data_IF_617096959565
#
_entry.id   IF_617096959565
#
_cell.length_a   1.000
_cell.length_b   1.000
_cell.length_c   1.000
_cell.angle_alpha   90.00
_cell.angle_beta   90.00
_cell.angle_gamma   90.00
#
_symmetry.space_group_name_H-M   'P 1'
#
loop_
_entity.id
_entity.type
_entity.pdbx_description
1 polymer ?
#
# COMPACT_ATOMS: atom_id res chain seq x y z
N UNK A 1 48.52 -31.64 -53.95
CA UNK A 1 48.52 -30.03 -53.55
C UNK A 1 47.36 -29.97 -52.55
N UNK A 2 47.32 -29.76 -51.64
CA UNK A 2 47.39 -28.27 -50.97
C UNK A 2 45.60 -28.00 -50.56
N UNK A 3 44.90 -27.75 -49.67
CA UNK A 3 44.77 -27.70 -47.99
C UNK A 3 43.67 -27.70 -47.41
N UNK A 4 42.93 -27.99 -47.06
CA UNK A 4 41.89 -27.84 -46.04
C UNK A 4 41.66 -26.77 -45.15
N UNK A 5 40.44 -26.24 -44.43
CA UNK A 5 39.98 -25.43 -43.28
C UNK A 5 38.88 -24.47 -44.52
N UNK A 6 37.62 -24.07 -44.09
CA UNK A 6 37.29 -23.75 -42.97
C UNK A 6 35.94 -24.17 -41.96
N UNK A 7 36.18 -23.66 -40.97
CA UNK A 7 35.01 -23.75 -40.14
C UNK A 7 33.74 -22.55 -40.07
N UNK A 8 32.58 -22.65 -40.27
CA UNK A 8 31.69 -21.66 -40.46
C UNK A 8 30.86 -22.81 -39.15
N UNK A 9 31.19 -22.57 -37.86
CA UNK A 9 30.78 -22.53 -36.54
C UNK A 9 30.03 -21.29 -35.91
N UNK A 10 28.73 -21.67 -35.64
CA UNK A 10 28.22 -20.66 -34.47
C UNK A 10 27.46 -19.41 -35.15
N UNK A 11 26.19 -19.30 -34.60
CA UNK A 11 25.36 -17.49 -34.24
C UNK A 11 24.23 -17.54 -35.38
N UNK A 12 23.39 -18.52 -35.64
CA UNK A 12 22.21 -18.15 -35.64
C UNK A 12 21.29 -18.69 -34.37
N UNK A 13 21.78 -18.21 -33.29
CA UNK A 13 21.07 -18.61 -31.87
C UNK A 13 20.72 -16.96 -31.19
N UNK A 14 20.61 -15.73 -31.94
CA UNK A 14 20.75 -14.37 -31.41
C UNK A 14 19.47 -13.47 -32.07
N UNK A 15 18.39 -13.88 -32.17
CA UNK A 15 17.28 -13.03 -32.79
C UNK A 15 15.88 -13.33 -32.07
N UNK A 16 16.01 -14.06 -30.38
CA UNK A 16 15.44 -13.45 -29.80
C UNK A 16 15.35 -12.29 -29.24
N UNK A 17 15.32 -11.01 -29.87
CA UNK A 17 15.32 -9.49 -28.53
C UNK A 17 14.22 -9.78 -27.78
N UNK A 18 15.15 -10.63 -26.66
CA UNK A 18 14.23 -10.28 -25.36
C UNK A 18 14.08 -8.43 -25.17
N UNK A 19 13.68 -8.00 -25.92
CA UNK A 19 13.06 -6.78 -24.76
C UNK A 19 13.00 -7.09 -23.49
N UNK A 20 14.49 -7.02 -23.37
CA UNK A 20 14.12 -6.86 -21.23
C UNK A 20 14.05 -5.76 -21.54
N UNK A 21 12.94 -5.11 -21.60
CA UNK A 21 12.05 -3.78 -21.29
C UNK A 21 12.80 -3.27 -19.68
N UNK A 22 13.20 -2.44 -19.85
CA UNK A 22 13.93 -1.98 -18.55
C UNK A 22 13.52 -0.54 -18.05
N UNK A 23 12.87 -0.72 -16.87
CA UNK A 23 11.88 0.68 -16.49
C UNK A 23 13.07 1.07 -15.98
N UNK A 24 12.44 2.52 -16.31
CA UNK A 24 13.88 3.90 -16.30
C UNK A 24 13.62 3.49 -14.62
N UNK A 25 14.58 3.65 -14.02
CA UNK A 25 14.92 4.22 -12.32
C UNK A 25 14.16 3.23 -11.67
N UNK A 26 14.55 1.86 -11.71
CA UNK A 26 13.37 0.95 -11.09
C UNK A 26 13.39 0.86 -9.72
N UNK A 27 14.58 1.20 -8.82
CA UNK A 27 14.13 1.12 -7.51
C UNK A 27 13.53 2.74 -7.11
N UNK A 28 13.45 3.46 -7.35
CA UNK A 28 12.47 5.14 -7.52
C UNK A 28 10.89 4.57 -7.52
N UNK A 29 10.99 4.22 -8.38
CA UNK A 29 9.57 4.52 -8.84
C UNK A 29 8.65 2.97 -9.24
N UNK A 30 9.80 2.33 -9.01
CA UNK A 30 8.93 0.61 -9.82
C UNK A 30 9.41 0.09 -8.29
N UNK A 31 8.61 -1.40 -8.18
CA UNK A 31 9.05 -2.36 -6.96
C UNK A 31 8.71 -3.90 -7.64
N UNK A 32 9.38 -4.55 -7.51
CA UNK A 32 9.63 -6.24 -7.90
C UNK A 32 8.80 -6.75 -7.68
N UNK A 33 8.04 -7.71 -8.73
CA UNK A 33 6.65 -8.77 -8.16
C UNK A 33 6.96 -9.68 -8.38
N UNK A 34 7.74 -9.62 -9.36
CA UNK A 34 7.85 -11.17 -9.86
C UNK A 34 9.46 -11.91 -10.25
N UNK A 35 10.17 -13.18 -10.47
CA UNK A 35 11.03 -13.22 -11.31
C UNK A 35 11.72 -11.86 -12.05
N UNK A 36 10.96 -11.44 -13.05
CA UNK A 36 11.58 -10.26 -13.57
C UNK A 36 10.10 -9.25 -14.09
N UNK A 37 9.32 -9.13 -12.86
CA UNK A 37 8.44 -8.08 -13.22
C UNK A 37 8.61 -7.19 -12.33
N UNK A 38 8.43 -5.51 -12.79
CA UNK A 38 8.83 -4.35 -12.17
C UNK A 38 7.53 -3.89 -12.28
N UNK A 39 6.80 -3.27 -11.20
CA UNK A 39 5.61 -2.18 -11.26
C UNK A 39 5.75 -1.07 -10.75
N UNK A 40 5.01 -0.21 -11.55
CA UNK A 40 5.37 1.46 -11.20
C UNK A 40 4.36 1.38 -9.58
N UNK A 41 4.73 2.02 -8.79
CA UNK A 41 4.21 2.31 -7.32
C UNK A 41 3.05 3.29 -7.24
N UNK A 42 2.22 2.56 -6.60
CA UNK A 42 1.35 3.42 -6.02
C UNK A 42 1.95 3.59 -4.37
N UNK A 43 1.36 4.98 -4.28
CA UNK A 43 1.99 5.70 -3.24
C UNK A 43 0.88 5.74 -2.22
N UNK A 44 -0.68 6.31 -3.31
CA UNK A 44 -1.86 6.38 -1.88
C UNK A 44 -2.89 5.45 -2.49
N UNK A 45 -3.20 3.86 -1.99
CA UNK A 45 -4.14 3.34 -2.17
C UNK A 45 -5.16 3.49 -1.50
N UNK A 46 -6.15 4.24 -1.40
CA UNK A 46 -7.82 4.55 -0.82
C UNK A 46 -7.68 3.46 0.22
N UNK A 47 -8.66 3.19 1.52
CA UNK A 47 -8.74 2.87 2.09
C UNK A 47 -10.41 2.04 1.25
N UNK A 48 -10.66 0.61 1.49
CA UNK A 48 -11.73 0.29 0.70
C UNK A 48 -11.16 -0.82 -0.61
N UNK A 49 -9.37 -1.09 -0.46
CA UNK A 49 -9.43 -0.83 -2.07
C UNK A 49 -7.39 -1.89 -1.92
N UNK A 50 -7.46 -2.60 -2.18
CA UNK A 50 -5.83 -3.35 -2.58
C UNK A 50 -5.14 -2.99 -3.87
N UNK A 51 -3.51 -3.13 -3.45
CA UNK A 51 -2.93 -2.95 -4.50
C UNK A 51 -3.24 -4.66 -5.41
N UNK A 52 -3.09 -4.82 -6.29
CA UNK A 52 -2.54 -5.42 -7.36
C UNK A 52 -1.53 -5.15 -8.35
N UNK A 53 -0.56 -6.41 -8.13
CA UNK A 53 0.49 -6.44 -9.40
C UNK A 53 0.23 -5.81 -10.45
N UNK A 54 1.04 -5.31 -11.34
CA UNK A 54 0.91 -5.04 -12.58
C UNK A 54 0.84 -6.65 -13.70
N UNK A 55 0.20 -6.85 -14.42
CA UNK A 55 0.69 -7.83 -15.49
C UNK A 55 1.85 -7.79 -16.48
N UNK A 56 2.23 -7.21 -16.73
CA UNK A 56 3.70 -6.99 -17.38
C UNK A 56 4.81 -6.07 -16.92
N UNK A 57 5.80 -6.18 -17.09
CA UNK A 57 6.89 -5.54 -16.79
C UNK A 57 6.95 -3.85 -17.21
N UNK A 58 7.39 -2.95 -16.16
CA UNK A 58 7.20 -1.72 -16.39
C UNK A 58 5.49 -0.77 -16.73
N UNK A 59 4.70 -2.05 -16.27
CA UNK A 59 3.20 -1.83 -16.37
C UNK A 59 2.55 -1.06 -14.58
N UNK A 60 1.94 -0.19 -14.39
CA UNK A 60 1.29 0.47 -13.55
C UNK A 60 0.55 -0.76 -12.65
N UNK A 61 0.66 -0.57 -11.37
CA UNK A 61 -0.38 -1.43 -9.90
C UNK A 61 -1.69 -0.94 -10.36
N UNK A 62 -2.52 -1.51 -9.65
CA UNK A 62 -3.57 -1.26 -9.30
C UNK A 62 -4.20 -1.26 -8.30
N UNK A 63 -5.07 0.04 -7.75
CA UNK A 63 -5.87 -0.17 -7.01
C UNK A 63 -7.27 -0.73 -6.90
N UNK A 64 -7.67 -1.93 -6.79
CA UNK A 64 -9.04 -2.28 -7.02
C UNK A 64 -9.66 -2.57 -5.77
N UNK A 65 -11.04 -2.27 -6.06
CA UNK A 65 -12.22 -2.36 -4.31
C UNK A 65 -11.38 -4.11 -3.59
N UNK A 66 -12.21 -3.68 -2.12
CA UNK A 66 -12.07 -5.16 -1.63
C UNK A 66 -13.20 -5.78 -2.45
N UNK A 67 -12.89 -7.10 -2.46
CA UNK A 67 -13.82 -8.29 -2.90
C UNK A 67 -14.90 -8.18 -1.58
N UNK A 68 -16.76 -8.50 -1.78
CA UNK A 68 -17.39 -8.22 -0.74
C UNK A 68 -16.74 -9.75 0.47
N UNK A 69 -17.57 -8.64 1.32
CA UNK A 69 -16.83 -9.02 2.81
C UNK A 69 -15.38 -9.37 3.14
N UNK A 70 -14.90 -8.49 2.55
CA UNK A 70 -13.16 -8.22 3.08
C UNK A 70 -12.80 -6.79 3.26
N UNK A 71 -12.04 -6.36 3.93
CA UNK A 71 -11.34 -5.23 4.21
C UNK A 71 -10.22 -4.96 3.85
N UNK A 72 -9.65 -3.75 3.68
CA UNK A 72 -8.55 -2.82 3.58
C UNK A 72 -8.60 -1.14 4.30
N UNK A 73 -8.89 -1.28 5.51
CA UNK A 73 -8.99 -0.11 6.35
C UNK A 73 -8.26 1.05 6.01
N UNK A 74 -7.09 0.98 5.79
CA UNK A 74 -5.99 1.97 5.73
C UNK A 74 -5.44 2.27 4.38
N UNK A 75 -4.81 3.83 4.37
CA UNK A 75 -4.00 3.99 2.89
C UNK A 75 -3.04 2.95 3.21
N UNK A 76 -2.87 2.29 2.02
CA UNK A 76 -1.03 1.65 1.43
C UNK A 76 -0.54 2.31 0.51
N UNK A 77 0.46 1.80 0.52
CA UNK A 77 1.44 1.96 -0.19
C UNK A 77 2.33 0.84 -0.98
N UNK A 78 2.65 0.72 -2.29
CA UNK A 78 3.63 -0.28 -2.13
C UNK A 78 4.73 -0.89 -2.17
N UNK A 79 5.30 0.17 -1.29
CA UNK A 79 6.43 -0.51 -1.06
C UNK A 79 6.51 -0.66 1.21
N UNK A 80 5.03 -1.13 1.46
CA UNK A 80 3.92 -1.41 2.25
C UNK A 80 5.05 -3.34 2.59
N UNK A 81 5.94 -2.82 3.93
CA UNK A 81 6.07 -4.41 4.04
C UNK A 81 5.24 -5.76 4.65
N UNK A 82 4.12 -4.60 4.95
CA UNK A 82 2.90 -5.34 5.49
C UNK A 82 1.70 -5.65 4.67
N UNK A 83 1.43 -6.37 4.10
CA UNK A 83 -0.11 -7.40 3.78
C UNK A 83 -0.70 -5.65 3.06
N UNK A 84 -0.63 -5.93 1.94
CA UNK A 84 -1.38 -5.04 0.41
C UNK A 84 -2.67 -5.46 0.21
N UNK A 85 -2.89 -6.81 0.37
CA UNK A 85 -4.84 -7.34 0.40
C UNK A 85 -5.52 -7.34 1.13
N UNK A 86 -6.61 -7.24 0.48
CA UNK A 86 -7.98 -6.95 1.52
C UNK A 86 -7.65 -8.73 2.20
N UNK A 87 -8.20 -8.32 3.78
CA UNK A 87 -8.82 -9.76 4.63
C UNK A 87 -10.08 -9.38 5.15
N UNK A 88 -10.07 -10.61 5.15
CA UNK A 88 -11.39 -11.39 6.13
C UNK A 88 -11.44 -11.53 7.81
N UNK A 89 -11.98 -10.34 8.45
CA UNK A 89 -11.92 -10.06 9.87
C UNK A 89 -12.40 -10.94 10.62
N UNK A 90 -11.54 -11.72 11.61
CA UNK A 90 -12.19 -12.84 12.40
C UNK A 90 -13.67 -12.59 13.45
N UNK A 91 -13.76 -10.87 13.47
CA UNK A 91 -14.86 -10.63 14.22
C UNK A 91 -15.59 -9.52 13.32
N UNK A 92 -16.78 -9.35 13.96
CA UNK A 92 -17.44 -8.31 13.23
C UNK A 92 -17.25 -6.88 14.65
N UNK A 93 -16.55 -6.50 13.67
CA UNK A 93 -16.82 -4.87 14.48
C UNK A 93 -18.00 -3.39 14.72
N UNK A 94 -17.90 -2.96 15.47
CA UNK A 94 -19.23 -2.26 15.86
C UNK A 94 -18.83 -0.52 14.19
N UNK A 95 -19.82 -1.16 13.45
CA UNK A 95 -19.91 -0.20 12.07
C UNK A 95 -20.00 1.63 12.52
N UNK A 96 -20.46 1.61 13.82
CA UNK A 96 -20.46 3.28 14.02
C UNK A 96 -19.29 3.53 15.10
N UNK A 97 -18.32 2.86 15.33
CA UNK A 97 -17.17 3.99 16.07
C UNK A 97 -15.62 3.03 15.67
N UNK A 98 -15.82 1.39 15.34
CA UNK A 98 -14.48 0.70 15.10
C UNK A 98 -14.81 0.07 13.53
N UNK A 99 -13.57 0.02 12.95
CA UNK A 99 -13.31 -0.58 11.84
C UNK A 99 -12.46 -2.17 12.05
N UNK A 100 -12.83 -3.04 10.97
CA UNK A 100 -11.86 -4.31 11.31
C UNK A 100 -9.93 -4.07 10.66
N UNK A 101 -9.61 -4.40 11.41
CA UNK A 101 -8.09 -4.69 11.53
C UNK A 101 -7.59 -5.73 11.56
N UNK A 102 -6.48 -6.42 10.94
CA UNK A 102 -5.88 -7.60 11.14
C UNK A 102 -5.25 -7.87 12.37
N UNK A 103 -4.34 -6.99 12.85
CA UNK A 103 -3.88 -6.72 14.51
C UNK A 103 -3.97 -5.66 15.29
N UNK A 104 -5.45 -5.78 15.79
CA UNK A 104 -6.02 -4.70 16.48
C UNK A 104 -5.78 -4.86 18.06
N UNK A 105 -6.40 -3.84 18.24
CA UNK A 105 -5.34 -3.34 20.54
C UNK A 105 -5.75 -4.60 21.37
N UNK A 106 -4.66 -4.95 21.74
CA UNK A 106 -5.20 -6.16 22.69
C UNK A 106 -5.13 -5.63 23.89
N UNK A 107 -6.32 -5.59 24.90
CA UNK A 107 -6.48 -5.46 25.82
C UNK A 107 -7.07 -6.23 26.51
N UNK A 108 -6.86 -6.54 28.07
CA UNK A 108 -7.27 -7.72 28.40
C UNK A 108 -8.45 -7.63 28.93
N UNK A 109 -9.22 -6.51 29.28
CA UNK A 109 -9.97 -6.21 29.14
C UNK A 109 -11.38 -6.06 27.87
N UNK A 110 -10.55 -6.32 26.61
CA UNK A 110 -11.20 -6.21 25.58
C UNK A 110 -10.45 -7.31 24.28
N UNK A 111 -10.34 -8.67 25.50
CA UNK A 111 -10.10 -9.91 24.70
C UNK A 111 -10.78 -9.86 23.14
N UNK A 112 -12.14 -9.82 23.54
CA UNK A 112 -12.98 -10.07 22.16
C UNK A 112 -12.78 -8.55 21.18
N UNK A 113 -11.72 -8.10 21.13
CA UNK A 113 -11.65 -6.99 19.80
C UNK A 113 -10.50 -7.15 19.22
N UNK A 114 -9.57 -8.33 19.26
CA UNK A 114 -8.63 -8.64 18.49
C UNK A 114 -7.87 -8.48 17.30
N UNK A 115 -9.40 -8.17 16.36
CA UNK A 115 -9.85 -7.60 15.26
C UNK A 115 -10.04 -6.21 14.60
N UNK A 116 -10.80 -5.54 15.50
CA UNK A 116 -11.04 -4.32 15.61
C UNK A 116 -9.88 -2.93 16.04
N UNK A 117 -9.94 -1.93 15.36
CA UNK A 117 -9.21 -1.00 16.05
C UNK A 117 -10.56 0.46 15.87
N UNK A 118 -10.18 1.50 16.56
CA UNK A 118 -11.25 3.17 16.34
C UNK A 118 -11.06 3.26 15.08
N UNK A 119 -12.26 4.12 14.48
CA UNK A 119 -12.10 4.52 13.17
C UNK A 119 -11.48 6.32 13.43
N UNK A 120 -10.77 5.76 13.00
CA UNK A 120 -9.53 7.24 12.97
C UNK A 120 -10.27 8.43 12.09
N UNK A 121 -10.76 7.88 10.88
CA UNK A 121 -11.38 8.54 9.75
C UNK A 121 -12.64 9.21 10.04
N UNK A 122 -13.40 8.83 11.30
CA UNK A 122 -14.46 8.62 11.91
C UNK A 122 -14.23 9.79 12.82
N UNK A 123 -13.01 10.55 13.13
CA UNK A 123 -12.18 10.92 14.33
C UNK A 123 -12.53 9.94 15.49
N UNK A 124 -12.99 8.76 15.45
CA UNK A 124 -12.78 7.77 17.10
C UNK A 124 -11.34 7.13 17.18
N UNK A 125 -10.57 7.26 18.36
CA UNK A 125 -9.79 7.27 19.14
C UNK A 125 -10.19 6.16 20.03
N UNK A 126 -8.61 6.15 20.90
CA UNK A 126 -8.54 5.37 22.12
C UNK A 126 -8.38 3.57 21.91
N UNK A 127 -9.36 3.23 22.85
CA UNK A 127 -9.78 1.69 22.95
C UNK A 127 -10.70 1.21 22.16
N UNK A 128 -10.52 0.23 21.21
CA UNK A 128 -11.53 -0.47 20.72
C UNK A 128 -13.27 -1.08 21.16
N UNK A 129 -13.09 -1.03 22.52
CA UNK A 129 -14.30 -1.26 23.47
C UNK A 129 -14.99 -0.08 23.74
N UNK A 130 -13.93 0.66 23.96
CA UNK A 130 -14.72 2.59 23.95
C UNK A 130 -14.04 3.27 23.46
N UNK A 131 -14.19 3.54 22.26
CA UNK A 131 -13.96 4.32 20.97
C UNK A 131 -14.09 5.89 21.48
N UNK A 132 -13.85 6.68 22.02
CA UNK A 132 -14.02 8.45 22.46
C UNK A 132 -13.86 8.73 20.76
N UNK A 133 -14.85 10.00 21.04
CA UNK A 133 -14.76 11.05 19.46
C UNK A 133 -14.26 12.31 19.88
N UNK A 134 -13.53 12.87 18.70
CA UNK A 134 -12.82 14.10 18.92
C UNK A 134 -14.07 14.70 18.28
N UNK A 135 -14.56 15.83 18.27
CA UNK A 135 -15.77 16.80 17.68
C UNK A 135 -14.84 17.90 16.85
N UNK A 136 -13.80 17.97 17.00
CA UNK A 136 -12.68 18.86 16.25
C UNK A 136 -11.61 18.21 15.66
N UNK A 137 -11.97 18.38 14.03
CA UNK A 137 -11.19 17.63 13.62
C UNK A 137 -9.34 18.20 13.79
N UNK A 138 -8.69 17.29 13.06
CA UNK A 138 -7.17 17.77 12.79
C UNK A 138 -6.92 18.70 11.62
N UNK A 139 -6.02 19.59 11.60
CA UNK A 139 -5.70 21.23 10.78
C UNK A 139 -5.19 20.32 9.59
N UNK A 140 -4.87 20.77 8.44
CA UNK A 140 -3.95 20.59 7.33
C UNK A 140 -2.63 20.51 8.09
N UNK A 141 -2.64 19.34 7.11
CA UNK A 141 -1.23 18.66 7.66
C UNK A 141 -0.67 18.20 9.04
N UNK A 142 -2.29 17.64 9.17
CA UNK A 142 -1.64 17.13 10.85
C UNK A 142 -2.82 15.70 10.31
N UNK A 143 -2.64 14.84 11.30
CA UNK A 143 -3.08 13.24 11.35
C UNK A 143 -3.88 13.13 12.48
N UNK A 144 -4.80 12.24 13.12
CA UNK A 144 -4.58 11.78 14.32
C UNK A 144 -4.44 10.31 14.92
N UNK A 145 -3.25 10.43 15.75
CA UNK A 145 -2.82 9.02 16.39
C UNK A 145 -3.80 8.58 17.44
N UNK A 146 -3.67 7.25 17.98
CA UNK A 146 -4.41 6.56 18.52
C UNK A 146 -4.89 7.18 19.97
N UNK A 147 -4.00 8.33 20.28
CA UNK A 147 -4.66 8.94 22.05
C UNK A 147 -5.81 9.93 21.34
N UNK A 148 -5.92 10.73 20.03
CA UNK A 148 -7.00 11.46 19.65
C UNK A 148 -6.01 12.82 19.97
N UNK A 149 -4.94 13.09 19.29
CA UNK A 149 -4.21 13.95 19.53
C UNK A 149 -3.97 14.26 18.26
N UNK A 150 -3.55 15.40 17.31
CA UNK A 150 -3.72 15.93 16.10
C UNK A 150 -1.95 16.32 16.38
N UNK A 151 -1.37 15.09 15.72
CA UNK A 151 0.16 15.71 15.29
C UNK A 151 0.50 16.10 13.87
N UNK A 152 1.46 16.65 13.80
CA UNK A 152 1.93 17.19 12.36
C UNK A 152 2.54 15.54 11.53
N UNK A 153 2.09 15.87 10.16
CA UNK A 153 2.64 14.52 8.50
C UNK A 153 4.41 14.64 9.11
N UNK A 154 4.15 13.12 8.63
CA UNK A 154 5.74 12.86 9.10
C UNK A 154 6.38 13.67 7.52
N UNK A 155 7.52 13.72 7.53
CA UNK A 155 8.47 14.22 6.40
C UNK A 155 8.22 13.45 5.24
N UNK A 156 7.44 13.49 4.09
CA UNK A 156 7.47 13.13 2.89
C UNK A 156 5.94 12.68 3.10
N UNK A 157 5.21 12.94 3.49
CA UNK A 157 3.74 12.93 3.71
C UNK A 157 2.86 14.58 3.76
N UNK A 158 1.76 14.44 3.64
CA UNK A 158 1.19 15.56 3.34
C UNK A 158 -0.51 15.46 3.65
N UNK A 159 -1.09 16.54 3.64
CA UNK A 159 -2.46 16.21 4.40
C UNK A 159 -3.17 17.71 3.79
N UNK A 160 -3.50 17.89 2.79
CA UNK A 160 -4.19 19.32 2.40
C UNK A 160 -5.41 19.49 2.83
N UNK A 161 -6.19 18.93 3.69
CA UNK A 161 -7.15 18.80 4.03
C UNK A 161 -7.54 18.81 5.73
N UNK A 162 -8.85 19.63 6.26
CA UNK A 162 -8.62 19.26 7.24
C UNK A 162 -9.61 17.84 7.86
N UNK A 163 -9.14 16.99 8.80
CA UNK A 163 -9.92 15.41 8.99
C UNK A 163 -8.46 14.71 10.10
N UNK A 164 -9.79 13.64 10.52
CA UNK A 164 -8.69 13.11 11.58
C UNK A 164 -7.99 11.21 10.63
N UNK A 165 -8.01 11.34 9.67
CA UNK A 165 -7.57 10.22 8.68
C UNK A 165 -6.00 10.76 8.65
N UNK A 166 -5.35 9.59 7.98
CA UNK A 166 -3.79 9.30 7.90
C UNK A 166 -3.36 10.66 7.19
N UNK A 167 -2.24 10.92 7.24
CA UNK A 167 -1.82 11.71 5.75
C UNK A 167 -1.00 11.05 4.89
N UNK A 168 -0.85 11.35 3.80
CA UNK A 168 -0.98 10.96 2.16
C UNK A 168 0.38 11.09 1.93
N UNK A 169 0.92 10.03 1.11
CA UNK A 169 2.64 10.00 0.95
C UNK A 169 2.52 10.94 0.02
N UNK A 170 3.85 11.73 -0.08
CA UNK A 170 3.96 12.81 -1.34
C UNK A 170 5.18 11.59 -2.02
N UNK A 171 3.61 11.94 -3.88
CA UNK A 171 4.18 11.09 -4.76
C UNK A 171 5.33 12.14 -4.86
N UNK A 172 6.62 11.29 -5.59
CA UNK A 172 7.86 11.97 -6.07
C UNK A 172 7.88 12.22 -7.77
N UNK A 173 8.07 13.05 -7.66
CA UNK A 173 7.60 13.85 -9.60
C UNK A 173 8.73 13.42 -9.68
N UNK A 174 8.98 12.90 -11.31
CA UNK A 174 9.69 12.87 -12.20
C UNK A 174 10.78 14.09 -12.05
N UNK A 175 11.86 13.82 -12.03
CA UNK A 175 13.40 14.74 -12.13
C UNK A 175 12.69 15.47 -13.63
N UNK A 176 12.86 16.44 -13.79
CA UNK A 176 12.66 17.00 -15.14
C UNK A 176 13.93 16.99 -16.10
#
# INVERSE_FOLDING_TARGET
MVIPQFCIGILLLLGIKTFAQFCPYPDKFYIKRGVNTYCQKIYNCIPGNEIRPCDKTCGEEKCVPCPTGTYQPFLSHSDDPIRKQCFKPDLKCNPRDTIPVENGTYSHSCAMQKSCACNHSKCFYGNPCICERNFKPCGIDEEMNYKGECVKCMEGYRKPYSGCDQCERIIPAPLP
#
